data_IF_105419772481
#
_entry.id   IF_105419772481
#
_cell.length_a   1.000
_cell.length_b   1.000
_cell.length_c   1.000
_cell.angle_alpha   90.00
_cell.angle_beta   90.00
_cell.angle_gamma   90.00
#
_symmetry.space_group_name_H-M   'P 1'
#
loop_
_entity.id
_entity.type
_entity.pdbx_description
1 polymer ?
#
# COMPACT_ATOMS: atom_id res chain seq x y z
N UNK A 1 13.88 -2.86 -16.03
CA UNK A 1 14.53 -3.03 -14.80
C UNK A 1 15.38 -3.95 -14.63
N UNK A 2 15.58 -4.69 -15.69
CA UNK A 2 16.62 -5.81 -15.39
C UNK A 2 17.02 -6.63 -13.97
N UNK A 3 16.03 -6.58 -13.13
CA UNK A 3 16.34 -7.18 -11.72
C UNK A 3 15.59 -8.29 -12.24
N UNK A 4 16.30 -9.15 -10.67
CA UNK A 4 15.45 -10.49 -10.38
C UNK A 4 14.03 -10.40 -10.58
N UNK A 5 13.22 -11.59 -10.20
CA UNK A 5 12.12 -11.66 -10.39
C UNK A 5 11.79 -11.64 -8.47
N UNK A 6 12.71 -12.16 -7.97
CA UNK A 6 12.51 -12.20 -6.41
C UNK A 6 12.87 -11.10 -5.73
N UNK A 7 13.83 -10.88 -6.13
CA UNK A 7 14.28 -9.04 -6.09
C UNK A 7 13.50 -7.94 -5.82
N UNK A 8 12.64 -8.30 -7.02
CA UNK A 8 11.30 -7.27 -7.35
C UNK A 8 10.21 -7.52 -6.11
N UNK A 9 9.69 -9.31 -5.86
CA UNK A 9 8.77 -9.40 -5.27
C UNK A 9 9.06 -9.31 -3.78
N UNK A 10 10.64 -9.45 -2.85
CA UNK A 10 10.79 -8.64 -2.08
C UNK A 10 10.45 -6.97 -1.80
N UNK A 11 11.08 -6.57 -2.60
CA UNK A 11 10.39 -5.09 -3.15
C UNK A 11 9.01 -4.73 -2.43
N UNK A 12 8.28 -5.52 -3.07
CA UNK A 12 6.99 -5.21 -3.43
C UNK A 12 6.25 -5.73 -1.97
N UNK A 13 6.87 -6.63 -1.25
CA UNK A 13 6.33 -7.25 -0.12
C UNK A 13 6.92 -6.02 0.82
N UNK A 14 8.62 -5.24 1.10
CA UNK A 14 8.29 -4.62 1.80
C UNK A 14 7.87 -3.11 1.52
N UNK A 15 7.37 -2.83 0.45
CA UNK A 15 6.22 -1.53 0.60
C UNK A 15 5.31 -2.39 1.08
N UNK A 16 4.37 -3.26 0.86
CA UNK A 16 3.31 -3.55 1.61
C UNK A 16 3.01 -3.28 2.80
N UNK A 17 4.39 -3.84 3.45
CA UNK A 17 4.39 -3.69 5.24
C UNK A 17 4.81 -2.44 5.25
N UNK A 18 5.63 -1.32 4.85
CA UNK A 18 5.83 0.05 5.10
C UNK A 18 4.58 0.60 5.21
N UNK A 19 4.04 0.76 4.30
CA UNK A 19 2.46 1.56 3.82
C UNK A 19 1.39 0.52 4.56
N UNK A 20 1.57 -0.66 5.04
CA UNK A 20 0.48 -1.11 5.23
C UNK A 20 -0.66 -1.85 4.12
N UNK A 21 -0.63 -1.88 3.36
CA UNK A 21 -1.36 -2.23 1.98
C UNK A 21 -1.30 -4.39 2.55
N UNK A 22 -0.56 -4.68 3.19
CA UNK A 22 -0.50 -5.82 3.24
C UNK A 22 -1.60 -6.00 4.91
N UNK A 23 -1.71 -4.70 5.83
CA UNK A 23 -3.04 -4.84 6.62
C UNK A 23 -4.05 -4.32 6.42
N UNK A 24 -4.25 -4.21 5.01
CA UNK A 24 -5.37 -4.08 4.75
C UNK A 24 -6.09 -4.69 4.08
N UNK A 25 -5.40 -5.29 3.32
CA UNK A 25 -5.59 -7.03 2.38
C UNK A 25 -5.95 -7.84 3.42
N UNK A 26 -4.93 -7.97 4.44
CA UNK A 26 -5.64 -9.48 5.57
C UNK A 26 -7.24 -9.11 6.09
N UNK A 27 -6.72 -7.71 6.62
CA UNK A 27 -8.63 -7.16 7.46
C UNK A 27 -9.34 -7.06 6.21
N UNK A 28 -9.38 -6.96 5.15
CA UNK A 28 -10.50 -7.00 4.48
C UNK A 28 -10.95 -8.44 4.19
N UNK A 29 -10.25 -9.08 4.37
CA UNK A 29 -10.88 -10.98 4.39
C UNK A 29 -12.16 -11.13 5.68
N UNK A 30 -11.94 -10.53 6.50
CA UNK A 30 -13.27 -10.53 7.63
C UNK A 30 -14.42 -9.04 7.73
N UNK A 31 -14.11 -8.91 6.05
CA UNK A 31 -14.98 -7.77 6.08
C UNK A 31 -16.71 -8.36 5.54
N UNK A 32 -17.86 -8.29 6.32
CA UNK A 32 -18.76 -8.79 6.16
C UNK A 32 -19.46 -8.16 5.41
N UNK A 33 -20.07 -8.85 4.13
CA UNK A 33 -20.44 -8.40 2.92
C UNK A 33 -21.87 -8.96 3.04
N UNK A 34 -23.09 -7.93 2.81
CA UNK A 34 -24.29 -8.11 2.58
C UNK A 34 -25.21 -8.92 1.46
N UNK A 35 -24.26 -8.38 0.31
CA UNK A 35 -24.63 -8.70 -1.09
C UNK A 35 -23.80 -9.61 -1.66
N UNK A 36 -23.93 -9.81 -2.69
CA UNK A 36 -22.79 -10.09 -3.97
C UNK A 36 -22.25 -8.74 -4.22
N UNK A 37 -23.04 -7.45 -4.66
CA UNK A 37 -22.24 -6.21 -5.14
C UNK A 37 -20.96 -5.78 -3.61
N UNK A 38 -21.50 -5.76 -2.81
CA UNK A 38 -20.48 -5.40 -1.99
C UNK A 38 -19.08 -6.41 -1.83
N UNK A 39 -19.14 -7.80 -1.96
CA UNK A 39 -18.37 -8.49 -2.88
C UNK A 39 -17.38 -8.25 -3.64
N UNK A 40 -18.07 -7.90 -4.70
CA UNK A 40 -17.45 -7.33 -6.24
C UNK A 40 -16.44 -5.67 -5.54
N UNK A 41 -17.59 -4.56 -4.75
CA UNK A 41 -16.57 -3.89 -4.58
C UNK A 41 -15.50 -3.60 -3.75
N UNK A 42 -15.67 -4.76 -2.55
CA UNK A 42 -14.44 -5.07 -1.61
C UNK A 42 -13.09 -5.45 -3.01
N UNK A 43 -13.15 -6.31 -3.53
CA UNK A 43 -12.56 -7.12 -4.41
C UNK A 43 -12.25 -5.66 -5.65
N UNK A 44 -13.03 -5.14 -5.78
CA UNK A 44 -12.25 -4.14 -6.54
C UNK A 44 -11.52 -3.14 -6.52
N UNK A 45 -11.40 -2.88 -4.52
CA UNK A 45 -10.74 -1.92 -3.72
C UNK A 45 -9.51 -2.67 -3.74
N UNK A 46 -9.50 -3.88 -3.49
CA UNK A 46 -8.56 -5.04 -3.16
C UNK A 46 -7.53 -4.93 -3.98
N UNK A 47 -7.93 -5.17 -5.30
CA UNK A 47 -7.20 -4.65 -7.01
C UNK A 47 -6.93 -3.18 -7.07
N UNK A 48 -7.03 -2.66 -6.64
CA UNK A 48 -6.67 -0.73 -6.98
C UNK A 48 -5.44 -0.43 -5.77
N UNK A 49 -5.38 -1.30 -4.99
CA UNK A 49 -4.67 -1.28 -3.61
C UNK A 49 -3.29 -2.21 -4.07
N UNK A 50 -3.71 -2.95 -4.57
CA UNK A 50 -2.30 -4.27 -5.47
C UNK A 50 -1.42 -3.58 -6.38
N UNK A 51 -2.75 -2.61 -6.85
CA UNK A 51 -2.22 -1.47 -8.31
C UNK A 51 -1.04 -0.46 -7.50
N UNK A 52 -1.64 -0.07 -6.88
CA UNK A 52 -1.10 1.44 -6.10
C UNK A 52 0.16 0.64 -5.99
N UNK A 53 0.10 -0.40 -5.27
CA UNK A 53 1.54 -1.18 -4.40
C UNK A 53 2.51 -1.39 -5.12
N UNK A 54 2.03 -1.87 -6.61
CA UNK A 54 3.14 -2.09 -8.07
C UNK A 54 3.77 -0.54 -8.24
N UNK A 55 2.51 -0.34 -8.58
CA UNK A 55 3.46 1.37 -9.07
C UNK A 55 4.44 2.13 -7.71
N UNK A 56 3.81 2.07 -6.71
CA UNK A 56 5.13 2.36 -5.75
C UNK A 56 6.28 1.69 -5.88
N UNK A 57 6.26 0.00 -5.64
CA UNK A 57 7.19 -0.33 -5.88
C UNK A 57 8.09 -0.58 -7.07
N UNK A 58 7.39 -0.11 -8.40
CA UNK A 58 8.25 0.43 -9.63
C UNK A 58 8.87 1.88 -9.67
N UNK A 59 8.05 2.62 -8.87
CA UNK A 59 8.91 4.05 -8.85
C UNK A 59 9.93 3.98 -8.61
N UNK A 60 9.79 3.51 -7.00
CA UNK A 60 10.98 3.15 -6.18
C UNK A 60 12.40 2.84 -6.64
N UNK A 61 12.08 1.33 -7.06
CA UNK A 61 13.11 0.56 -7.75
C UNK A 61 13.72 1.23 -8.76
N UNK A 62 13.56 2.12 -9.08
CA UNK A 62 13.85 2.81 -10.53
C UNK A 62 14.31 4.01 -10.19
N UNK A 63 13.77 4.91 -9.04
CA UNK A 63 14.81 6.33 -8.45
C UNK A 63 15.46 6.20 -7.45
N UNK A 64 15.31 4.97 -6.91
CA UNK A 64 16.19 4.57 -6.03
C UNK A 64 17.84 4.08 -6.42
N UNK A 65 18.93 4.19 -5.94
CA UNK A 65 20.71 3.49 -6.03
C UNK A 65 20.78 2.50 -5.22
N UNK A 66 19.95 1.27 -4.93
CA UNK A 66 20.50 0.20 -4.74
C UNK A 66 19.97 -0.59 -5.18
N UNK A 67 21.40 -1.90 -4.83
CA UNK A 67 21.35 -3.30 -5.93
C UNK A 67 20.12 -4.41 -5.58
N UNK A 68 20.12 -4.07 -4.40
CA UNK A 68 18.95 -5.03 -3.79
C UNK A 68 17.63 -3.84 -3.22
N UNK A 69 15.96 -4.93 -3.84
CA UNK A 69 15.64 -3.98 -4.15
C UNK A 69 14.48 -3.86 -2.63
N UNK A 70 14.77 -4.88 -1.49
CA UNK A 70 14.33 -4.44 -0.36
C UNK A 70 15.16 -2.97 0.40
N UNK A 71 15.98 -3.43 0.10
CA UNK A 71 17.16 -1.99 0.71
C UNK A 71 16.82 -0.75 -0.18
N UNK A 72 16.94 -0.85 -1.49
CA UNK A 72 16.04 0.51 -1.71
C UNK A 72 14.29 1.40 -1.68
N UNK A 73 14.29 0.01 -1.24
CA UNK A 73 12.45 0.69 -0.82
C UNK A 73 13.10 1.10 1.01
N UNK A 74 13.85 0.72 1.59
CA UNK A 74 14.50 0.90 3.00
C UNK A 74 14.86 2.17 3.12
N UNK A 75 15.84 2.56 1.89
CA UNK A 75 16.44 3.95 1.48
C UNK A 75 15.70 5.17 1.07
N UNK A 76 14.68 4.42 0.14
CA UNK A 76 13.64 5.74 -0.20
C UNK A 76 12.85 6.06 0.61
N UNK A 77 12.33 5.07 2.40
CA UNK A 77 11.45 5.41 3.29
C UNK A 77 12.05 6.83 4.13
N UNK A 78 13.60 6.47 4.33
CA UNK A 78 14.32 7.30 5.31
C UNK A 78 13.72 8.53 4.48
N UNK A 79 13.80 8.68 3.40
CA UNK A 79 13.68 9.99 2.94
C UNK A 79 12.59 10.85 2.79
N UNK A 80 11.52 10.27 2.77
CA UNK A 80 10.03 10.12 3.15
C UNK A 80 9.06 9.43 4.55
N UNK A 81 9.89 10.28 5.41
CA UNK A 81 9.42 10.12 6.97
C UNK A 81 7.80 10.98 7.20
N UNK A 82 7.93 11.79 5.88
CA UNK A 82 6.60 12.99 6.66
C UNK A 82 4.83 11.64 5.80
N UNK A 83 5.97 10.96 4.47
CA UNK A 83 4.71 10.30 3.51
C UNK A 83 4.19 8.91 4.71
N UNK A 84 5.39 8.27 5.29
CA UNK A 84 5.17 7.62 6.26
C UNK A 84 4.40 7.74 7.28
N UNK A 85 4.63 8.80 7.81
CA UNK A 85 3.57 9.38 8.93
C UNK A 85 2.42 9.36 8.88
N UNK A 86 1.59 10.10 7.71
CA UNK A 86 0.68 10.08 7.21
C UNK A 86 -0.26 9.01 7.02
N UNK A 87 0.57 7.93 6.75
CA UNK A 87 0.14 6.56 6.43
C UNK A 87 -0.20 5.85 7.27
N UNK A 88 0.84 5.61 8.45
CA UNK A 88 0.67 5.11 9.98
C UNK A 88 -0.47 5.90 10.82
N UNK A 89 -0.51 7.30 10.77
CA UNK A 89 -2.03 7.74 11.12
C UNK A 89 -2.85 7.84 10.36
N UNK A 90 -3.62 7.29 9.59
CA UNK A 90 -4.63 6.53 8.92
C UNK A 90 -4.87 5.47 9.21
N UNK A 91 -4.07 4.33 9.32
CA UNK A 91 -4.04 2.92 10.17
C UNK A 91 -4.14 2.98 11.23
N UNK A 92 -3.49 3.70 11.95
CA UNK A 92 -4.07 3.85 13.40
C UNK A 92 -5.39 4.51 13.83
N UNK A 93 -5.94 5.30 12.89
CA UNK A 93 -7.17 5.53 13.10
C UNK A 93 -8.41 4.48 12.45
N UNK A 94 -7.99 3.77 10.81
CA UNK A 94 -8.77 2.62 10.86
C UNK A 94 -9.05 1.52 11.97
N UNK A 95 -8.06 1.31 12.43
CA UNK A 95 -7.78 0.11 13.62
C UNK A 95 -8.44 0.91 14.44
N UNK A 96 -8.18 1.55 15.04
CA UNK A 96 -8.79 2.00 16.33
C UNK A 96 -10.70 2.34 15.86
N UNK A 97 -11.30 2.63 14.94
CA UNK A 97 -12.62 2.61 14.34
C UNK A 97 -13.57 1.44 14.63
N UNK A 98 -12.90 0.50 14.95
CA UNK A 98 -14.04 -0.60 14.59
C UNK A 98 -13.51 -1.48 13.60
N UNK A 99 -14.40 -2.21 13.71
CA UNK A 99 -13.82 -3.18 11.76
C UNK A 99 -14.12 -2.65 10.55
N UNK A 100 -13.46 -3.05 9.45
CA UNK A 100 -13.27 -2.53 7.92
C UNK A 100 -14.91 -2.90 8.02
N UNK A 101 -15.00 -1.85 6.99
CA UNK A 101 -16.53 -2.18 5.89
C UNK A 101 -15.69 -1.55 4.71
N UNK A 102 -16.44 -2.00 3.48
CA UNK A 102 -16.47 -1.74 2.11
C UNK A 102 -16.17 -0.28 1.74
N UNK A 103 -16.91 0.89 2.80
CA UNK A 103 -16.72 2.22 3.00
C UNK A 103 -15.40 2.60 3.10
N UNK A 104 -15.16 1.73 4.33
CA UNK A 104 -13.88 2.77 5.20
C UNK A 104 -12.33 1.93 4.31
N UNK A 105 -12.66 0.97 4.17
CA UNK A 105 -11.57 0.25 2.62
C UNK A 105 -11.08 0.98 1.32
N UNK A 106 -12.76 1.87 0.51
CA UNK A 106 -12.76 2.45 -0.05
C UNK A 106 -11.83 3.90 0.07
N UNK A 107 -12.18 4.01 1.49
CA UNK A 107 -11.72 5.43 1.74
C UNK A 107 -10.30 5.31 1.88
N UNK A 108 -10.09 4.67 3.11
CA UNK A 108 -8.28 3.93 2.82
C UNK A 108 -7.81 3.87 1.38
N UNK A 109 -8.15 3.33 0.86
CA UNK A 109 -7.21 3.04 -1.18
C UNK A 109 -7.16 4.40 -1.35
N UNK A 110 -7.94 5.31 -2.14
CA UNK A 110 -7.88 6.82 -1.89
C UNK A 110 -7.13 7.24 -1.20
N UNK A 111 -7.25 7.58 -0.14
CA UNK A 111 -6.16 8.28 0.97
C UNK A 111 -4.47 7.74 0.79
N UNK A 112 -4.55 6.44 1.01
CA UNK A 112 -3.50 6.57 0.30
C UNK A 112 -2.74 6.57 -0.78
N UNK A 113 -3.30 6.44 -1.89
CA UNK A 113 -3.19 7.09 -3.34
C UNK A 113 -3.41 8.39 -3.29
N UNK A 114 -3.75 9.28 -2.70
CA UNK A 114 -3.33 10.58 -2.23
C UNK A 114 -2.02 11.11 -1.58
N UNK A 115 -1.65 10.56 -0.34
CA UNK A 115 -0.51 10.71 0.17
C UNK A 115 0.89 10.10 -0.62
N UNK A 116 0.61 8.68 -1.55
CA UNK A 116 1.40 8.32 -2.05
C UNK A 116 1.52 9.21 -3.60
N UNK A 117 1.08 9.43 -4.59
CA UNK A 117 1.27 10.91 -5.45
C UNK A 117 1.92 11.96 -5.19
N UNK A 118 1.62 12.41 -3.35
CA UNK A 118 2.90 13.86 -2.83
C UNK A 118 4.00 13.06 -3.34
N UNK A 119 4.56 11.73 -2.55
CA UNK A 119 5.99 11.24 -2.94
C UNK A 119 6.68 10.92 -3.83
N UNK A 120 5.64 10.78 -5.06
CA UNK A 120 5.87 10.77 -6.54
C UNK A 120 6.50 11.53 -7.04
N UNK A 121 5.86 12.60 -7.04
CA UNK A 121 6.07 13.56 -7.62
C UNK A 121 6.80 14.92 -6.62
N UNK A 122 7.87 14.53 -6.06
CA UNK A 122 8.44 15.76 -5.27
C UNK A 122 10.00 15.07 -6.25
#
# INVERSE_FOLDING_TARGET
>A
MGRDVVDVGRAFSEVGECIGFDWLRQTSELISTEDHWDRLAARAVLDDLADQQRELTRYILQNTASDQGAEAVSLWFKEQDMTRMRADRLLADLKSSGPLSVAKLSFAARHLRSIMSRAVGS
#
